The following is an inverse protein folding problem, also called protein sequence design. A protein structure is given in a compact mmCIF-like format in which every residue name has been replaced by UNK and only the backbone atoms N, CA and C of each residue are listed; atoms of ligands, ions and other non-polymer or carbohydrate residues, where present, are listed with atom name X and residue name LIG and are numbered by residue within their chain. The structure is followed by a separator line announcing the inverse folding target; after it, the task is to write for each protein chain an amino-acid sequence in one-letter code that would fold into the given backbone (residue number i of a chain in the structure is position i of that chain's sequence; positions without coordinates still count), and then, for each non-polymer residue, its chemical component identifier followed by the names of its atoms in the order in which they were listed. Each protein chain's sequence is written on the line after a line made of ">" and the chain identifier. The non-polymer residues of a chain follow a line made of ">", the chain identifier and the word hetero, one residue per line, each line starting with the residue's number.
data_IF_251799547363
#
_entry.id   IF_251799547363
#
_cell.length_a   1.000
_cell.length_b   1.000
_cell.length_c   1.000
_cell.angle_alpha   90.00
_cell.angle_beta   90.00
_cell.angle_gamma   90.00
#
_symmetry.space_group_name_H-M   'P 1'
#
loop_
_entity.id
_entity.type
_entity.pdbx_description
1 polymer ?
#
# COMPACT_ATOMS: atom_id res chain seq x y z
N UNK A 1 46.26 21.32 4.15
CA UNK A 1 44.91 21.26 3.63
C UNK A 1 44.51 20.66 2.86
N UNK A 2 45.14 20.41 1.46
CA UNK A 2 45.12 18.96 0.76
C UNK A 2 44.90 17.46 1.38
N UNK A 3 45.73 17.25 2.14
CA UNK A 3 45.55 16.14 3.13
C UNK A 3 44.34 16.04 4.07
N UNK A 4 43.99 17.22 4.60
CA UNK A 4 42.94 17.35 5.34
C UNK A 4 41.44 16.85 4.50
N UNK A 5 41.68 17.39 3.47
CA UNK A 5 40.63 17.20 2.39
C UNK A 5 40.38 15.74 1.77
N UNK A 6 41.56 15.49 1.81
CA UNK A 6 41.48 13.84 1.44
C UNK A 6 40.89 12.25 2.61
N UNK A 7 41.60 12.71 3.51
CA UNK A 7 40.85 12.29 5.08
C UNK A 7 39.65 12.60 4.93
N UNK A 8 38.45 13.65 4.92
CA UNK A 8 37.26 13.85 4.72
C UNK A 8 36.14 13.27 3.63
N UNK A 9 37.19 12.98 2.62
CA UNK A 9 36.58 12.23 1.58
C UNK A 9 36.14 11.35 2.24
N UNK A 10 37.49 9.99 2.31
CA UNK A 10 37.80 8.97 2.65
C UNK A 10 36.64 8.91 3.75
N UNK A 11 36.16 9.57 5.04
CA UNK A 11 35.34 9.40 6.42
C UNK A 11 34.42 8.97 5.42
N UNK A 12 34.12 10.50 4.53
CA UNK A 12 32.83 10.45 4.08
C UNK A 12 32.16 8.88 3.11
N UNK A 13 33.06 8.23 2.79
CA UNK A 13 32.97 7.07 1.89
C UNK A 13 32.86 6.08 2.67
N UNK A 14 32.94 6.26 4.00
CA UNK A 14 32.41 4.95 5.00
C UNK A 14 31.48 4.65 5.97
N UNK A 15 30.42 5.88 5.47
CA UNK A 15 28.75 5.85 5.61
C UNK A 15 27.98 4.95 5.28
N UNK A 16 27.54 4.01 5.62
CA UNK A 16 26.96 2.67 5.22
C UNK A 16 26.03 3.62 4.31
N UNK A 17 25.84 3.23 3.15
CA UNK A 17 24.67 3.83 2.31
C UNK A 17 23.10 3.11 2.78
N UNK A 18 22.59 3.89 3.59
CA UNK A 18 21.01 3.15 3.73
C UNK A 18 20.65 3.10 2.02
N UNK A 19 20.73 1.71 2.08
CA UNK A 19 19.90 0.58 0.61
C UNK A 19 18.66 1.53 0.71
N UNK A 20 18.09 1.85 -0.27
CA UNK A 20 16.56 1.56 0.06
C UNK A 20 16.04 0.52 -0.37
N UNK A 21 15.79 -0.16 1.23
CA UNK A 21 14.85 -1.71 0.88
C UNK A 21 13.75 -1.50 0.55
N UNK A 22 13.73 -2.34 -0.46
CA UNK A 22 11.90 -1.86 -0.85
C UNK A 22 11.26 -1.93 0.67
N UNK A 23 10.48 -1.65 1.08
CA UNK A 23 9.73 -2.10 1.99
C UNK A 23 8.61 -2.91 1.63
N UNK A 24 8.37 -3.87 2.06
CA UNK A 24 7.26 -5.36 2.16
C UNK A 24 5.85 -4.60 1.57
N UNK A 25 5.05 -5.23 0.99
CA UNK A 25 3.85 -4.49 0.82
C UNK A 25 3.09 -5.76 1.73
N UNK A 26 2.09 -4.90 2.60
CA UNK A 26 1.55 -3.85 2.80
C UNK A 26 1.83 -2.60 3.94
N UNK A 27 2.58 -2.00 3.94
CA UNK A 27 3.00 -0.53 4.43
C UNK A 27 1.62 0.16 5.55
N UNK A 28 0.55 -0.20 4.28
CA UNK A 28 -0.63 0.24 5.63
C UNK A 28 -1.56 -0.36 5.47
N UNK A 29 -3.25 -0.26 5.92
CA UNK A 29 -4.43 -1.05 6.02
C UNK A 29 -4.61 -0.84 4.52
N UNK A 30 -5.01 -2.31 3.69
CA UNK A 30 -5.82 -2.36 2.43
C UNK A 30 -7.41 -1.71 2.77
N UNK A 31 -7.97 -1.31 1.58
CA UNK A 31 -9.22 -0.93 1.25
C UNK A 31 -9.66 -1.24 -0.08
N UNK A 32 -10.77 -2.16 0.35
CA UNK A 32 -11.39 -2.45 -1.16
C UNK A 32 -12.88 -1.61 -1.01
N UNK A 33 -12.63 -1.10 -2.29
CA UNK A 33 -13.88 -0.32 -2.63
C UNK A 33 -14.78 -1.33 -3.54
N UNK A 34 -16.19 -1.16 -3.16
CA UNK A 34 -17.05 -2.32 -3.63
C UNK A 34 -17.49 -1.33 -4.79
N UNK A 35 -18.14 -1.29 -5.93
CA UNK A 35 -18.85 -0.60 -6.71
C UNK A 35 -20.23 -1.21 -6.48
N UNK A 36 -20.94 -1.97 -5.78
CA UNK A 36 -22.39 -2.67 -5.71
C UNK A 36 -23.12 -1.78 -4.40
N UNK A 37 -24.04 -2.56 -4.30
CA UNK A 37 -24.46 -2.46 -3.26
C UNK A 37 -24.33 -3.39 -1.87
N UNK A 38 -24.52 -3.00 -1.13
CA UNK A 38 -24.34 -3.98 0.79
C UNK A 38 -25.09 -4.75 -0.05
N UNK A 39 -24.68 -5.94 0.67
CA UNK A 39 -25.16 -7.24 0.64
C UNK A 39 -25.36 -8.14 -0.84
N UNK A 40 -25.24 -7.48 -1.63
CA UNK A 40 -25.07 -8.29 -3.54
C UNK A 40 -24.24 -9.10 -3.29
N UNK A 41 -23.51 -10.48 -4.24
CA UNK A 41 -23.08 -11.00 -3.96
C UNK A 41 -21.20 -10.46 -4.52
N UNK A 42 -21.10 -9.59 -4.61
CA UNK A 42 -20.05 -8.46 -5.22
C UNK A 42 -19.38 -7.99 -3.55
N UNK A 43 -20.89 -7.63 -2.82
CA UNK A 43 -19.97 -7.18 -1.49
C UNK A 43 -19.66 -8.55 -0.51
N UNK A 44 -20.77 -8.80 -0.77
CA UNK A 44 -20.28 -10.67 0.25
C UNK A 44 -19.50 -11.41 -0.27
N UNK A 45 -18.72 -11.46 -1.68
CA UNK A 45 -17.57 -12.03 -2.21
C UNK A 45 -15.92 -10.83 -1.40
N UNK A 46 -16.37 -9.90 -1.60
CA UNK A 46 -15.60 -8.53 -1.44
C UNK A 46 -15.07 -8.99 -0.02
N UNK A 47 -16.30 -9.20 0.98
CA UNK A 47 -16.12 -9.71 2.53
C UNK A 47 -15.14 -10.65 2.56
N UNK A 48 -15.21 -11.84 1.73
CA UNK A 48 -14.36 -13.10 1.73
C UNK A 48 -13.21 -13.27 1.43
N UNK A 49 -12.83 -12.20 0.02
CA UNK A 49 -11.47 -11.64 -0.11
C UNK A 49 -10.82 -10.97 0.73
N UNK A 50 -11.29 -9.94 1.22
CA UNK A 50 -11.07 -9.28 2.97
C UNK A 50 -10.47 -9.63 4.04
N UNK A 51 -11.33 -11.47 4.48
CA UNK A 51 -10.69 -12.08 5.40
C UNK A 51 -9.47 -12.68 4.91
N UNK A 52 -9.00 -13.15 3.65
CA UNK A 52 -8.45 -14.05 3.18
C UNK A 52 -7.12 -13.01 2.88
N UNK A 53 -7.29 -11.33 2.48
CA UNK A 53 -6.28 -10.71 2.43
C UNK A 53 -5.76 -10.26 4.12
N UNK A 54 -6.61 -10.30 4.74
CA UNK A 54 -5.57 -10.48 6.24
C UNK A 54 -5.35 -10.84 6.70
N UNK A 55 -5.84 -12.69 6.79
CA UNK A 55 -5.12 -13.75 6.91
C UNK A 55 -3.17 -13.55 6.28
N UNK A 56 -3.17 -13.06 4.85
CA UNK A 56 -1.85 -13.63 4.10
C UNK A 56 -1.16 -12.32 4.51
N UNK A 57 -1.53 -11.23 4.53
CA UNK A 57 -0.72 -9.77 4.92
C UNK A 57 -0.67 -9.33 6.11
N UNK A 58 -1.54 -9.46 7.64
CA UNK A 58 -1.16 -9.40 8.88
C UNK A 58 -1.68 -7.85 8.61
N UNK A 59 -1.84 -7.27 7.65
CA UNK A 59 -2.82 -5.68 7.22
C UNK A 59 -4.34 -6.18 7.30
N UNK A 60 -4.59 -4.71 8.47
CA UNK A 60 -6.54 -5.04 8.25
C UNK A 60 -6.30 -4.27 6.92
N UNK A 61 -8.07 -4.91 6.51
CA UNK A 61 -8.51 -5.11 5.58
C UNK A 61 -10.05 -4.33 5.63
N UNK A 62 -10.08 -2.76 4.97
CA UNK A 62 -11.84 -2.46 5.36
C UNK A 62 -12.29 -2.60 4.13
N UNK A 63 -13.61 -2.18 3.92
CA UNK A 63 -14.61 -2.14 2.94
C UNK A 63 -15.28 -1.11 2.99
N UNK A 64 -15.02 -0.25 1.90
CA UNK A 64 -16.03 0.60 1.55
C UNK A 64 -17.39 0.79 0.69
N UNK A 65 -18.49 0.94 0.47
CA UNK A 65 -19.17 0.66 -0.29
C UNK A 65 -19.35 2.11 -0.83
N UNK A 66 -19.21 1.88 -2.35
CA UNK A 66 -19.34 3.31 -3.67
C UNK A 66 -19.70 2.94 -4.89
N UNK A 67 -21.03 2.66 -4.00
CA UNK A 67 -22.00 1.81 -5.50
C UNK A 67 -22.71 3.42 -6.56
N UNK A 68 -23.13 2.84 -7.56
CA UNK A 68 -23.59 4.03 -8.05
C UNK A 68 -22.79 3.79 -9.84
N UNK A 69 -23.44 3.80 -10.84
CA UNK A 69 -23.18 4.41 -12.43
C UNK A 69 -22.54 3.21 -12.80
N UNK A 70 -22.97 1.93 -12.36
CA UNK A 70 -22.65 1.00 -12.74
C UNK A 70 -20.57 0.37 -12.52
N UNK A 71 -20.65 1.02 -11.05
CA UNK A 71 -19.27 1.01 -10.27
C UNK A 71 -18.52 2.51 -10.86
N UNK A 72 -18.86 3.01 -12.30
CA UNK A 72 -17.56 3.81 -12.62
C UNK A 72 -17.76 4.78 -11.44
N UNK A 73 -18.40 5.14 -10.36
CA UNK A 73 -17.78 5.79 -8.98
C UNK A 73 -17.38 5.19 -8.02
N UNK A 74 -17.22 3.90 -8.20
CA UNK A 74 -15.76 2.95 -7.39
C UNK A 74 -14.62 3.28 -7.91
N UNK A 75 -14.15 3.14 -9.88
CA UNK A 75 -13.58 3.33 -10.26
C UNK A 75 -12.63 4.73 -10.03
N UNK A 76 -13.53 5.23 -10.11
CA UNK A 76 -12.75 7.25 -9.90
C UNK A 76 -12.31 6.93 -8.70
N UNK A 77 -12.81 6.54 -7.84
CA UNK A 77 -12.91 6.61 -6.65
C UNK A 77 -11.42 6.07 -5.91
N UNK A 78 -10.85 4.90 -6.70
CA UNK A 78 -9.86 4.60 -6.84
C UNK A 78 -8.60 4.79 -7.41
N UNK A 79 -8.96 5.42 -8.57
CA UNK A 79 -8.21 5.84 -9.87
C UNK A 79 -7.67 7.36 -9.91
N UNK A 80 -8.12 8.18 -8.55
CA UNK A 80 -7.51 9.16 -8.10
C UNK A 80 -6.48 9.46 -6.90
#
# INVERSE_FOLDING_TARGET
>A
MRKTLLLVAMLISALPSASAWSQGYPTRLIRIVVGSTAGSGIDIGSRMLAEKLREEFGQPVVIEIKAGADGMIAARHVAA
#
